data_IF_693606014152
#
_entry.id   IF_693606014152
#
_cell.length_a   1.000
_cell.length_b   1.000
_cell.length_c   1.000
_cell.angle_alpha   90.00
_cell.angle_beta   90.00
_cell.angle_gamma   90.00
#
_symmetry.space_group_name_H-M   'P 1'
#
loop_
_entity.id
_entity.type
_entity.pdbx_description
1 polymer ?
#
# COMPACT_ATOMS: atom_id res chain seq x y z
N UNK A 1 -15.36 9.16 -0.09
CA UNK A 1 -14.97 7.99 0.13
C UNK A 1 -15.99 7.16 -1.20
N UNK A 2 -15.97 6.44 -2.34
CA UNK A 2 -16.97 5.27 -2.97
C UNK A 2 -17.40 4.73 -1.86
N UNK A 3 -18.62 4.26 -1.68
CA UNK A 3 -19.34 3.30 -1.60
C UNK A 3 -18.74 2.04 -1.53
N UNK A 4 -17.87 1.57 -1.58
CA UNK A 4 -16.93 0.09 -2.22
C UNK A 4 -16.69 -0.79 -0.84
N UNK A 5 -16.96 -2.13 -0.97
CA UNK A 5 -16.05 -2.84 0.00
C UNK A 5 -14.73 -3.07 -0.16
N UNK A 6 -14.19 -3.41 0.95
CA UNK A 6 -12.63 -3.82 0.65
C UNK A 6 -12.26 -5.05 -0.03
N UNK A 7 -12.97 -6.03 -0.17
CA UNK A 7 -13.07 -7.46 -1.02
C UNK A 7 -12.75 -6.77 -2.54
N UNK A 8 -13.76 -6.03 -2.78
CA UNK A 8 -14.22 -5.55 -4.22
C UNK A 8 -12.69 -4.28 -4.39
N UNK A 9 -12.58 -3.53 -3.62
CA UNK A 9 -11.14 -3.10 -3.52
C UNK A 9 -10.16 -3.31 -4.10
N UNK A 10 -10.17 -4.81 -3.34
CA UNK A 10 -9.01 -6.07 -3.73
C UNK A 10 -8.85 -6.16 -4.96
N UNK A 11 -10.21 -6.07 -5.78
CA UNK A 11 -10.26 -6.69 -7.55
C UNK A 11 -10.06 -5.32 -7.98
N UNK A 12 -9.90 -4.35 -7.50
CA UNK A 12 -9.48 -3.05 -8.50
C UNK A 12 -8.19 -2.99 -8.68
N UNK A 13 -7.82 -3.37 -7.34
CA UNK A 13 -5.78 -3.04 -7.20
C UNK A 13 -5.05 -4.39 -7.67
N UNK A 14 -5.61 -5.71 -8.02
CA UNK A 14 -4.89 -6.69 -8.23
C UNK A 14 -5.18 -6.52 -10.19
N UNK A 15 -6.35 -6.07 -10.55
CA UNK A 15 -6.38 -5.35 -11.88
C UNK A 15 -5.61 -4.59 -12.40
N UNK A 16 -5.14 -3.72 -11.47
CA UNK A 16 -4.23 -2.17 -11.65
C UNK A 16 -2.95 -2.89 -11.91
N UNK A 17 -2.50 -3.77 -10.80
CA UNK A 17 -1.22 -4.48 -10.55
C UNK A 17 -0.93 -5.46 -11.77
N UNK A 18 -2.02 -6.34 -12.08
CA UNK A 18 -1.67 -6.74 -13.37
C UNK A 18 -1.28 -6.48 -14.71
N UNK A 19 -2.12 -5.56 -14.91
CA UNK A 19 -2.40 -4.74 -16.02
C UNK A 19 -1.09 -3.92 -16.21
N UNK A 20 -0.30 -3.50 -15.12
CA UNK A 20 1.24 -2.54 -15.28
C UNK A 20 2.05 -3.81 -15.73
N UNK A 21 2.03 -4.65 -14.94
CA UNK A 21 2.83 -5.97 -15.57
C UNK A 21 2.81 -6.88 -16.50
N UNK A 22 1.51 -6.88 -17.05
CA UNK A 22 1.22 -7.79 -18.15
C UNK A 22 0.22 -7.35 -19.36
N UNK A 23 0.02 -5.86 -18.71
CA UNK A 23 -0.67 -4.99 -19.82
C UNK A 23 -1.88 -5.02 -19.90
N UNK A 24 -2.38 -6.20 -19.64
CA UNK A 24 -4.08 -6.87 -19.57
C UNK A 24 -4.58 -7.57 -18.26
N UNK A 25 -5.61 -7.27 -17.57
CA UNK A 25 -5.88 -8.37 -16.54
C UNK A 25 -6.82 -9.81 -17.49
N UNK A 26 -6.08 -10.97 -17.12
CA UNK A 26 -7.03 -12.13 -17.16
C UNK A 26 -8.53 -12.16 -15.94
N UNK A 27 -9.54 -13.11 -16.13
CA UNK A 27 -9.50 -13.64 -14.79
C UNK A 27 -9.23 -14.59 -14.39
N UNK A 28 -8.60 -15.22 -14.93
CA UNK A 28 -7.08 -16.57 -14.45
C UNK A 28 -6.33 -15.88 -13.75
N UNK A 29 -5.66 -14.84 -14.23
CA UNK A 29 -4.58 -14.01 -13.20
C UNK A 29 -5.66 -13.38 -12.01
N UNK A 30 -6.41 -12.95 -12.21
CA UNK A 30 -7.20 -12.32 -11.38
C UNK A 30 -7.59 -13.36 -10.05
N UNK A 31 -7.94 -14.41 -10.16
CA UNK A 31 -8.32 -15.79 -9.53
C UNK A 31 -7.07 -16.23 -8.61
N UNK A 32 -5.52 -16.41 -9.23
CA UNK A 32 -4.85 -16.31 -8.69
C UNK A 32 -4.23 -15.70 -7.72
N UNK A 33 -3.94 -14.30 -8.37
CA UNK A 33 -3.71 -13.35 -7.58
C UNK A 33 -3.77 -13.02 -6.25
N UNK A 34 -5.23 -13.56 -6.01
CA UNK A 34 -6.11 -13.51 -4.84
C UNK A 34 -6.81 -14.35 -4.30
N UNK A 35 -6.56 -15.53 -4.82
CA UNK A 35 -6.02 -16.77 -4.39
C UNK A 35 -7.79 -17.10 -3.95
N UNK A 36 -8.67 -16.91 -4.96
CA UNK A 36 -9.88 -17.19 -4.76
C UNK A 36 -10.29 -17.82 -6.05
N UNK A 37 -11.77 -18.37 -5.91
CA UNK A 37 -12.58 -19.29 -6.98
C UNK A 37 -12.64 -18.61 -8.33
N UNK A 38 -12.48 -18.86 -9.29
CA UNK A 38 -13.21 -18.19 -10.98
C UNK A 38 -15.18 -17.85 -10.70
N UNK A 39 -15.23 -18.17 -10.24
CA UNK A 39 -16.73 -17.86 -9.86
C UNK A 39 -16.95 -16.65 -8.86
N UNK A 40 -16.26 -16.68 -8.14
CA UNK A 40 -15.86 -15.08 -7.21
C UNK A 40 -15.58 -13.71 -8.00
N UNK A 41 -14.65 -14.09 -9.16
CA UNK A 41 -14.11 -13.13 -9.76
C UNK A 41 -15.20 -13.16 -10.47
N UNK A 42 -15.53 -13.96 -11.81
CA UNK A 42 -16.76 -13.41 -12.50
C UNK A 42 -17.91 -12.47 -11.55
N UNK A 43 -18.62 -12.55 -10.48
CA UNK A 43 -19.37 -12.02 -9.53
C UNK A 43 -18.82 -10.85 -9.08
N UNK A 44 -17.10 -10.89 -8.96
CA UNK A 44 -16.66 -9.68 -8.60
C UNK A 44 -17.10 -8.64 -9.68
N UNK A 45 -16.50 -9.06 -10.98
CA UNK A 45 -16.41 -8.38 -11.87
C UNK A 45 -17.39 -7.78 -12.50
N UNK A 46 -18.55 -8.27 -12.61
CA UNK A 46 -19.93 -8.38 -12.99
C UNK A 46 -20.53 -7.17 -11.57
N UNK A 47 -20.52 -7.11 -10.73
CA UNK A 47 -20.73 -5.83 -9.98
C UNK A 47 -20.13 -5.15 -9.97
N UNK A 48 -18.13 -4.73 -9.84
CA UNK A 48 -17.47 -3.89 -10.56
C UNK A 48 -18.04 -2.88 -12.41
N UNK A 49 -18.67 -4.06 -13.10
CA UNK A 49 -18.88 -3.44 -14.04
C UNK A 49 -20.48 -2.71 -13.98
N UNK A 50 -21.44 -3.42 -13.12
CA UNK A 50 -22.52 -2.22 -12.77
C UNK A 50 -22.55 -1.06 -12.17
N UNK A 51 -21.22 -1.12 -10.92
CA UNK A 51 -21.04 0.68 -11.14
C UNK A 51 -19.84 1.45 -11.81
N UNK A 52 -19.68 0.72 -13.10
CA UNK A 52 -18.72 1.42 -13.97
C UNK A 52 -17.62 1.65 -13.82
N UNK A 53 -16.58 0.44 -13.14
CA UNK A 53 -15.25 0.94 -12.55
C UNK A 53 -14.31 0.12 -13.18
N UNK A 54 -15.14 -0.95 -14.28
CA UNK A 54 -14.23 -1.97 -14.77
C UNK A 54 -14.73 -2.13 -16.02
N UNK A 55 -14.59 -2.25 -17.37
CA UNK A 55 -14.97 -3.05 -18.74
C UNK A 55 -15.06 -4.44 -18.62
N UNK A 56 -15.99 -4.80 -18.72
CA UNK A 56 -15.83 -6.56 -18.43
C UNK A 56 -16.47 -7.17 -19.57
N UNK A 57 -16.00 -8.48 -20.38
CA UNK A 57 -17.12 -8.80 -21.02
C UNK A 57 -16.70 -10.63 -20.95
N UNK A 58 -17.11 -11.38 -21.06
CA UNK A 58 -17.27 -13.03 -21.19
C UNK A 58 -15.92 -13.38 -21.70
N UNK A 59 -15.11 -14.01 -21.46
CA UNK A 59 -13.98 -14.63 -22.32
C UNK A 59 -13.03 -13.76 -22.37
N UNK A 60 -13.03 -12.53 -22.41
CA UNK A 60 -12.12 -11.26 -22.42
C UNK A 60 -10.85 -10.81 -21.33
N UNK A 61 -10.48 -9.78 -22.06
CA UNK A 61 -9.33 -9.15 -20.99
C UNK A 61 -10.53 -8.02 -20.53
N UNK A 62 -9.83 -8.02 -19.06
CA UNK A 62 -10.89 -7.05 -17.98
C UNK A 62 -10.12 -5.68 -18.06
N UNK A 63 -10.14 -4.65 -18.19
CA UNK A 63 -9.86 -2.91 -17.98
C UNK A 63 -10.43 -2.14 -17.00
N UNK A 64 -9.52 -1.45 -16.58
CA UNK A 64 -10.55 -0.22 -15.48
C UNK A 64 -10.78 0.53 -16.45
N UNK A 65 -12.07 1.27 -15.88
CA UNK A 65 -12.50 3.03 -16.38
C UNK A 65 -11.60 3.33 -15.91
N UNK A 66 -11.22 4.66 -16.52
CA UNK A 66 -10.49 6.49 -15.64
C UNK A 66 -10.90 6.11 -14.30
N UNK A 67 -12.38 5.91 -13.79
CA UNK A 67 -12.83 5.93 -12.09
C UNK A 67 -12.33 4.81 -11.43
N UNK A 68 -12.21 3.60 -11.99
CA UNK A 68 -12.27 1.87 -11.63
C UNK A 68 -10.25 2.36 -11.59
N UNK A 69 -9.55 2.79 -12.32
CA UNK A 69 -8.12 3.14 -12.23
C UNK A 69 -7.46 4.48 -11.28
N UNK A 70 -8.22 5.42 -10.87
CA UNK A 70 -7.96 6.17 -10.26
C UNK A 70 -8.16 5.63 -8.77
N UNK A 71 -9.18 4.81 -8.50
CA UNK A 71 -9.37 4.08 -7.35
C UNK A 71 -8.47 3.18 -7.55
N UNK A 72 -8.70 2.16 -7.95
CA UNK A 72 -7.09 1.21 -7.99
C UNK A 72 -5.63 1.76 -7.55
N UNK A 73 -5.46 3.09 -8.00
CA UNK A 73 -4.16 3.54 -7.88
C UNK A 73 -3.88 4.19 -6.36
N UNK A 74 -5.47 4.34 -6.15
CA UNK A 74 -5.16 5.40 -4.76
C UNK A 74 -4.96 4.11 -3.66
N UNK A 75 -5.95 2.58 -4.02
CA UNK A 75 -5.36 1.88 -3.30
C UNK A 75 -4.02 1.49 -3.06
N UNK A 76 -3.52 0.76 -4.11
CA UNK A 76 -2.18 0.33 -4.42
C UNK A 76 -1.00 1.89 -3.94
N UNK A 77 -1.29 2.78 -3.75
CA UNK A 77 -0.63 4.08 -3.32
C UNK A 77 -0.39 3.30 -1.82
N UNK A 78 -1.62 3.66 -1.06
CA UNK A 78 -1.83 3.01 0.33
C UNK A 78 -1.09 1.50 0.63
N UNK A 79 -0.89 0.49 0.00
CA UNK A 79 -0.45 -0.93 -0.08
C UNK A 79 1.07 -0.27 0.06
N UNK A 80 1.62 0.10 -0.78
CA UNK A 80 3.08 0.29 -1.33
C UNK A 80 3.60 1.00 -0.19
N UNK A 81 2.91 2.26 0.57
CA UNK A 81 3.18 2.93 1.17
C UNK A 81 3.29 2.26 2.73
N UNK A 82 2.29 1.99 2.98
CA UNK A 82 2.24 1.05 4.14
C UNK A 82 3.57 -0.23 4.04
N UNK A 83 3.42 -1.07 3.06
CA UNK A 83 4.41 -1.98 3.26
C UNK A 83 5.79 -1.56 3.26
N UNK A 84 6.50 -0.40 2.44
CA UNK A 84 7.71 0.20 2.40
C UNK A 84 7.60 0.53 3.79
N UNK A 85 6.51 1.18 4.57
CA UNK A 85 7.05 1.81 6.18
C UNK A 85 7.40 0.73 6.54
N UNK A 86 7.12 -0.79 7.10
CA UNK A 86 6.78 -1.76 8.06
C UNK A 86 8.35 -1.92 7.37
N UNK A 87 8.79 -2.64 5.89
CA UNK A 87 10.20 -3.36 5.68
C UNK A 87 11.32 -2.16 5.70
N UNK A 88 11.03 -0.91 5.29
CA UNK A 88 12.20 -0.10 5.46
C UNK A 88 12.44 0.94 6.52
N UNK A 89 11.50 1.08 7.37
CA UNK A 89 11.24 1.90 8.63
C UNK A 89 11.45 0.89 9.86
N UNK A 90 10.67 -0.18 9.79
CA UNK A 90 10.35 -1.00 11.13
C UNK A 90 11.70 -1.93 10.73
N UNK A 91 12.13 -2.23 9.81
CA UNK A 91 12.84 -3.65 9.64
C UNK A 91 11.90 -4.71 9.87
N UNK A 92 10.87 -4.71 9.53
CA UNK A 92 10.11 -5.87 9.84
C UNK A 92 9.79 -7.01 8.24
N UNK A 93 10.65 -7.86 8.39
CA UNK A 93 10.15 -8.73 6.89
C UNK A 93 9.06 -9.31 6.08
N UNK A 94 9.33 -8.74 5.10
CA UNK A 94 8.14 -8.19 4.32
C UNK A 94 6.80 -9.08 4.28
N UNK A 95 7.15 -10.55 4.22
CA UNK A 95 6.23 -11.94 4.44
C UNK A 95 5.26 -11.73 6.00
N UNK A 96 5.89 -11.14 6.77
CA UNK A 96 4.76 -10.73 7.91
C UNK A 96 4.02 -10.05 7.66
N UNK A 97 4.09 -8.75 7.11
CA UNK A 97 3.41 -7.85 7.04
C UNK A 97 2.43 -7.28 5.61
N UNK A 98 2.99 -8.00 4.81
CA UNK A 98 1.80 -7.97 3.28
C UNK A 98 0.28 -8.21 3.72
N UNK A 99 -0.03 -9.22 4.08
CA UNK A 99 -1.47 -9.46 4.53
C UNK A 99 -1.76 -8.25 5.46
N UNK A 100 -1.19 -7.90 6.36
CA UNK A 100 -1.27 -6.34 6.99
C UNK A 100 -1.43 -5.22 6.60
N UNK A 101 -0.47 -4.97 5.97
CA UNK A 101 -0.90 -4.15 4.65
C UNK A 101 -1.77 -3.68 4.09
N UNK A 102 -1.95 -4.81 3.19
CA UNK A 102 -3.69 -5.02 2.51
C UNK A 102 -5.01 -4.80 3.27
N UNK A 103 -4.82 -5.21 4.70
CA UNK A 103 -5.88 -4.99 5.35
C UNK A 103 -6.27 -3.27 5.85
N UNK A 104 -4.85 -2.57 6.06
CA UNK A 104 -4.87 -1.64 6.30
C UNK A 104 -5.36 -0.53 5.20
N UNK A 105 -4.29 -0.83 4.07
CA UNK A 105 -4.73 0.14 2.87
C UNK A 105 -6.15 0.62 3.58
N UNK A 106 -7.49 -0.26 2.99
CA UNK A 106 -8.99 0.13 3.01
C UNK A 106 -9.24 1.18 4.29
N UNK A 107 -8.93 1.13 5.41
CA UNK A 107 -9.25 1.53 6.40
C UNK A 107 -8.41 3.08 7.04
N UNK A 108 -7.42 2.99 6.41
CA UNK A 108 -6.26 4.21 6.71
C UNK A 108 -6.42 5.14 5.97
N UNK A 109 -7.04 6.85 6.84
CA UNK A 109 -7.62 8.37 6.16
C UNK A 109 -6.28 8.41 5.61
N UNK A 110 -6.62 9.29 4.51
CA UNK A 110 -5.37 9.71 3.58
C UNK A 110 -4.31 10.62 4.31
N UNK A 111 -4.95 11.58 5.43
CA UNK A 111 -3.92 12.48 6.43
C UNK A 111 -3.57 11.77 7.32
N UNK A 112 -3.84 10.51 7.56
CA UNK A 112 -2.75 9.56 8.68
C UNK A 112 -1.91 9.08 7.73
N UNK A 113 -1.81 8.63 6.65
CA UNK A 113 -0.71 7.60 5.42
C UNK A 113 0.13 9.12 4.93
N UNK A 114 -0.46 10.19 4.98
CA UNK A 114 0.54 11.27 4.60
C UNK A 114 1.20 11.51 5.43
N UNK A 115 1.09 11.55 7.04
CA UNK A 115 2.07 11.61 7.96
C UNK A 115 3.17 10.68 8.54
N UNK A 116 2.49 8.84 8.29
CA UNK A 116 3.64 8.25 7.57
C UNK A 116 4.67 7.96 6.63
N UNK A 117 3.95 8.78 5.32
CA UNK A 117 4.84 8.68 4.11
C UNK A 117 5.99 9.92 4.71
N UNK A 118 5.72 11.15 4.88
CA UNK A 118 6.09 12.17 5.71
C UNK A 118 7.13 11.95 6.84
N UNK A 119 6.95 10.72 7.98
CA UNK A 119 8.23 10.81 8.63
C UNK A 119 8.95 9.27 7.65
N UNK A 120 8.50 8.78 7.31
CA UNK A 120 9.41 7.38 6.87
C UNK A 120 10.30 8.63 5.66
N UNK A 121 10.04 9.01 4.91
CA UNK A 121 10.62 10.00 4.13
C UNK A 121 12.21 11.21 4.97
N UNK A 122 11.33 11.67 5.55
CA UNK A 122 11.95 12.52 6.97
C UNK A 122 13.62 11.08 7.42
N UNK A 123 12.88 9.72 8.06
CA UNK A 123 13.84 9.12 8.56
C UNK A 123 15.11 8.67 7.28
N UNK A 124 14.75 8.37 5.83
CA UNK A 124 15.41 8.02 5.21
C UNK A 124 16.86 9.29 4.48
N UNK A 125 15.94 10.39 4.91
CA UNK A 125 17.01 11.67 4.46
C UNK A 125 17.65 12.07 5.76
N UNK A 126 17.56 11.24 6.95
CA UNK A 126 18.47 12.03 7.72
C UNK A 126 19.90 11.51 7.86
N UNK A 127 21.00 12.46 7.57
CA UNK A 127 21.96 11.51 7.54
C UNK A 127 22.51 10.89 8.97
N UNK A 128 22.37 11.46 10.11
CA UNK A 128 22.10 10.95 11.41
C UNK A 128 21.53 9.72 11.96
N UNK A 129 21.52 8.83 10.98
CA UNK A 129 20.53 7.89 11.16
C UNK A 129 20.62 6.84 12.46
N UNK A 130 20.29 7.63 14.01
CA UNK A 130 20.66 7.63 14.75
C UNK A 130 19.29 5.80 15.53
N UNK A 131 18.26 5.94 14.34
CA UNK A 131 17.18 4.64 14.79
C UNK A 131 18.04 3.38 14.29
N UNK A 132 18.40 2.51 15.20
CA UNK A 132 19.01 0.81 15.45
C UNK A 132 18.03 0.76 15.90
N UNK A 133 17.10 -0.14 15.08
CA UNK A 133 15.89 -1.05 15.44
C UNK A 133 16.98 -2.43 15.65
N UNK A 134 17.02 -2.29 17.26
CA UNK A 134 17.25 -3.81 17.70
C UNK A 134 15.99 -4.93 18.00
N UNK A 135 16.49 -6.08 17.49
CA UNK A 135 15.49 -7.24 17.79
C UNK A 135 14.62 -6.73 19.24
N UNK A 136 13.89 -6.53 19.20
CA UNK A 136 13.39 -6.29 20.39
C UNK A 136 13.45 -5.07 21.65
N UNK A 137 14.03 -3.42 20.72
CA UNK A 137 14.13 -2.28 20.86
C UNK A 137 13.08 -1.38 20.45
N UNK A 138 12.64 -0.75 21.16
CA UNK A 138 12.22 0.65 20.29
C UNK A 138 13.22 1.66 19.97
N UNK A 139 13.44 2.46 19.11
CA UNK A 139 14.09 2.91 19.15
C UNK A 139 14.45 4.20 19.49
N UNK A 140 15.38 4.93 19.85
CA UNK A 140 15.42 6.14 20.23
C UNK A 140 15.00 6.86 19.45
N UNK A 141 14.62 8.23 20.43
CA UNK A 141 14.43 9.62 19.31
C UNK A 141 14.87 11.23 19.83
N UNK A 142 15.66 11.46 18.74
CA UNK A 142 15.80 12.75 19.12
C UNK A 142 15.06 13.88 19.69
N UNK A 143 14.99 14.66 20.81
CA UNK A 143 13.65 14.67 22.07
C UNK A 143 14.52 16.71 21.93
N UNK A 144 15.90 16.49 21.53
CA UNK A 144 16.40 18.06 22.06
C UNK A 144 15.71 19.33 21.29
N UNK A 145 16.27 19.33 19.92
CA UNK A 145 15.84 20.19 19.27
C UNK A 145 14.88 20.69 17.59
N UNK A 146 13.73 19.49 17.68
CA UNK A 146 12.67 20.24 16.80
C UNK A 146 12.81 19.53 15.64
N UNK A 147 11.83 19.31 14.49
CA UNK A 147 12.23 19.20 12.91
C UNK A 147 12.33 20.11 12.06
N UNK A 148 13.56 19.92 11.87
CA UNK A 148 14.85 20.58 10.38
C UNK A 148 15.77 19.96 10.15
N UNK A 149 15.72 19.98 8.92
CA UNK A 149 16.55 19.41 7.98
C UNK A 149 17.85 19.50 8.12
N UNK A 150 18.34 21.05 8.76
CA UNK A 150 19.34 21.72 9.02
C UNK A 150 20.02 21.03 11.00
N UNK A 151 19.04 20.27 11.19
CA UNK A 151 18.97 20.00 12.78
C UNK A 151 19.92 18.59 12.81
N UNK A 152 19.37 17.74 11.64
CA UNK A 152 19.87 16.51 12.52
C UNK A 152 21.44 16.19 12.44
N UNK A 153 22.22 17.11 11.90
CA UNK A 153 23.71 16.97 12.04
C UNK A 153 24.07 17.45 13.11
N UNK A 154 23.40 18.57 13.81
CA UNK A 154 23.80 18.59 15.63
C UNK A 154 23.30 17.15 16.24
N UNK A 155 22.50 16.32 15.94
CA UNK A 155 21.99 15.00 16.87
C UNK A 155 23.31 14.71 17.38
N UNK A 156 23.66 14.41 18.36
CA UNK A 156 24.47 13.56 19.36
C UNK A 156 23.71 12.90 20.11
N UNK A 157 23.93 11.17 19.38
CA UNK A 157 23.54 10.36 20.53
C UNK A 157 24.31 9.97 21.64
N UNK A 158 23.70 10.89 22.78
CA UNK A 158 24.51 9.93 23.94
C UNK A 158 24.94 8.75 24.18
N UNK A 159 26.44 8.38 23.68
CA UNK A 159 26.47 6.34 24.42
C UNK A 159 26.45 6.47 25.84
N UNK A 160 25.43 5.66 25.99
CA UNK A 160 25.54 4.92 27.37
C UNK A 160 25.58 3.79 26.79
#
# INVERSE_FOLDING_TARGET
MTNLSSSLEDYLEAIFEIAENKGAARPKDIANRLKVKPASVTGALKHLSEKNLVNYAPYDVVTLTATGKRIAKSIAKKHKALLNFFTNVLDIPRGEVEDFACKMEHIIPDHVLERFVEFAEFVDKCPNRGAIWREGAHGYFCTAHGVSQTLCDSCQLDSK
#
